data_IF_418463773131
#
_entry.id   IF_418463773131
#
_cell.length_a   1.000
_cell.length_b   1.000
_cell.length_c   1.000
_cell.angle_alpha   90.00
_cell.angle_beta   90.00
_cell.angle_gamma   90.00
#
_symmetry.space_group_name_H-M   'P 1'
#
loop_
_entity.id
_entity.type
_entity.pdbx_description
1 polymer ?
#
# COMPACT_ATOMS: atom_id res chain seq x y z
N UNK A 1 -5.24 7.79 -12.24
CA UNK A 1 -5.16 5.76 -10.93
C UNK A 1 -6.98 5.94 -11.22
N UNK A 2 -6.56 4.92 -10.79
CA UNK A 2 -8.36 4.21 -10.80
C UNK A 2 -8.92 4.90 -9.38
N UNK A 3 -10.24 4.39 -9.22
CA UNK A 3 -11.06 4.04 -7.47
C UNK A 3 -10.28 3.23 -6.61
N UNK A 4 -10.00 3.68 -5.28
CA UNK A 4 -9.39 3.31 -4.07
C UNK A 4 -10.41 3.23 -3.12
N UNK A 5 -10.43 1.48 -3.20
CA UNK A 5 -10.92 0.84 -1.72
C UNK A 5 -9.94 0.89 -0.41
N UNK A 6 -10.74 1.51 0.69
CA UNK A 6 -10.48 1.61 1.71
C UNK A 6 -11.59 0.70 3.11
N UNK A 7 -10.69 -0.37 3.32
CA UNK A 7 -11.64 -1.19 4.46
C UNK A 7 -11.48 -1.06 5.50
N UNK A 8 -12.05 -0.75 6.66
CA UNK A 8 -11.80 -0.73 7.87
C UNK A 8 -13.87 -1.24 8.75
N UNK A 9 -13.50 -1.23 9.95
CA UNK A 9 -14.83 -2.10 10.91
C UNK A 9 -15.41 -0.46 11.55
N UNK A 10 -14.68 0.70 11.12
CA UNK A 10 -15.99 1.83 11.04
C UNK A 10 -16.30 2.70 10.23
N UNK A 11 -16.95 3.34 10.29
CA UNK A 11 -17.08 4.43 9.90
C UNK A 11 -15.67 5.61 9.40
N UNK A 12 -15.64 5.65 7.71
CA UNK A 12 -14.58 6.73 7.62
C UNK A 12 -14.89 8.03 8.24
N UNK A 13 -13.86 9.21 8.75
CA UNK A 13 -13.79 9.98 9.04
C UNK A 13 -12.86 10.29 8.71
N UNK A 14 -12.86 11.59 8.19
CA UNK A 14 -11.34 12.19 7.50
C UNK A 14 -11.27 13.59 8.53
N UNK A 15 -11.54 14.20 9.64
CA UNK A 15 -11.12 14.69 10.72
C UNK A 15 -10.60 14.27 12.08
N UNK A 16 -10.56 12.13 11.43
CA UNK A 16 -9.80 11.30 12.60
C UNK A 16 -8.30 11.18 11.74
N UNK A 17 -8.26 11.39 10.28
CA UNK A 17 -6.68 11.92 9.63
C UNK A 17 -5.53 11.88 10.58
N UNK A 18 -4.57 11.31 10.15
CA UNK A 18 -3.46 11.28 11.10
C UNK A 18 -2.32 11.16 10.09
N UNK A 19 -1.59 12.56 10.01
CA UNK A 19 -0.66 13.11 9.41
C UNK A 19 0.42 11.42 9.97
N UNK A 20 1.79 11.08 8.15
CA UNK A 20 2.58 10.30 8.36
C UNK A 20 3.33 10.52 9.40
N UNK A 21 4.21 9.40 10.21
CA UNK A 21 5.33 9.31 11.04
C UNK A 21 6.27 8.21 10.94
N UNK A 22 7.59 7.73 10.56
CA UNK A 22 7.96 7.06 10.17
C UNK A 22 8.14 6.40 11.50
N UNK A 23 8.00 5.10 11.71
CA UNK A 23 7.55 3.55 12.73
C UNK A 23 8.48 2.61 11.89
N UNK A 24 9.21 2.03 12.57
CA UNK A 24 10.30 1.19 12.09
C UNK A 24 9.99 0.63 10.59
N UNK A 25 9.57 -0.16 9.95
CA UNK A 25 9.46 -0.68 8.68
C UNK A 25 8.15 0.00 8.00
N UNK A 26 7.24 -0.16 8.51
CA UNK A 26 5.54 0.84 8.28
C UNK A 26 5.37 2.15 8.70
N UNK A 27 5.31 3.24 8.12
CA UNK A 27 4.83 4.13 8.83
C UNK A 27 3.51 3.86 10.36
N UNK A 28 3.20 5.12 10.87
CA UNK A 28 1.88 5.25 11.52
C UNK A 28 1.21 6.03 10.96
N UNK A 29 -0.20 6.22 10.98
CA UNK A 29 -0.94 7.26 10.57
C UNK A 29 -1.29 7.14 8.72
N UNK A 30 -1.53 8.05 8.18
CA UNK A 30 -1.89 7.68 6.60
C UNK A 30 -3.09 7.24 6.68
N UNK A 31 -3.38 6.87 5.26
CA UNK A 31 -4.57 6.04 4.94
C UNK A 31 -3.92 5.04 4.09
N UNK A 32 -4.16 3.59 4.07
CA UNK A 32 -3.55 2.85 3.51
C UNK A 32 -5.42 2.11 2.94
N UNK A 33 -5.07 1.76 1.43
CA UNK A 33 -6.07 1.70 -0.04
C UNK A 33 -5.62 0.95 -0.96
N UNK A 34 -6.05 0.06 -1.59
CA UNK A 34 -5.34 -0.69 -2.73
C UNK A 34 -6.73 -0.08 -4.09
N UNK A 35 -6.47 -0.22 -5.38
CA UNK A 35 -7.30 0.32 -6.49
C UNK A 35 -8.48 -1.19 -6.44
N UNK A 36 -9.99 0.11 -6.90
CA UNK A 36 -10.36 -0.65 -6.52
C UNK A 36 -11.12 -1.21 -8.24
N UNK A 37 -11.78 -2.21 -8.71
CA UNK A 37 -12.71 -2.18 -9.60
C UNK A 37 -14.09 -2.77 -9.60
N UNK A 38 -14.79 -2.62 -10.36
CA UNK A 38 -16.41 -2.73 -9.95
C UNK A 38 -16.67 -3.96 -10.18
N UNK A 39 -16.27 -5.14 -10.55
CA UNK A 39 -17.02 -6.08 -11.11
C UNK A 39 -15.93 -6.92 -10.18
N UNK A 40 -14.58 -6.94 -9.53
CA UNK A 40 -13.99 -8.00 -8.41
C UNK A 40 -13.06 -7.19 -7.11
N UNK A 41 -13.85 -6.30 -7.07
CA UNK A 41 -13.63 -5.01 -5.94
C UNK A 41 -12.21 -4.77 -5.77
N UNK A 42 -11.21 -5.22 -5.17
CA UNK A 42 -9.95 -4.79 -4.43
C UNK A 42 -8.96 -6.60 -4.37
N UNK A 43 -7.68 -6.39 -4.69
CA UNK A 43 -6.77 -7.20 -4.35
C UNK A 43 -6.77 -7.31 -2.88
N UNK A 44 -7.36 -6.72 -2.27
CA UNK A 44 -7.23 -6.94 -0.79
C UNK A 44 -8.31 -8.11 -0.13
N UNK A 45 -9.25 -8.15 -0.96
CA UNK A 45 -10.55 -8.91 -0.54
C UNK A 45 -9.55 -10.32 -0.58
N UNK A 46 -9.20 -11.01 -2.26
CA UNK A 46 -8.67 -11.91 -2.33
C UNK A 46 -7.24 -11.91 -1.10
N UNK A 47 -6.45 -11.07 -0.68
CA UNK A 47 -5.67 -11.26 0.48
C UNK A 47 -5.07 -12.47 1.30
N UNK A 48 -6.90 -12.31 1.93
CA UNK A 48 -6.79 -13.10 3.08
C UNK A 48 -6.98 -12.11 4.26
N UNK A 49 -6.08 -11.16 4.24
CA UNK A 49 -5.94 -9.86 5.42
C UNK A 49 -7.35 -9.37 5.56
N UNK A 50 -8.37 -9.49 4.75
CA UNK A 50 -9.49 -8.92 5.48
C UNK A 50 -10.80 -10.05 6.01
N UNK A 51 -10.95 -9.93 7.55
CA UNK A 51 -11.54 -10.99 8.21
C UNK A 51 -12.88 -10.93 8.43
N UNK A 52 -13.62 -11.37 7.33
CA UNK A 52 -15.10 -11.08 7.14
C UNK A 52 -15.15 -12.12 8.44
N UNK A 53 -15.17 -13.32 9.24
CA UNK A 53 -15.70 -14.10 10.12
C UNK A 53 -15.71 -13.41 11.23
N UNK A 54 -15.05 -12.02 11.72
CA UNK A 54 -14.88 -11.79 13.07
C UNK A 54 -14.95 -10.17 13.20
N UNK A 55 -14.71 -9.84 11.73
CA UNK A 55 -15.32 -8.45 11.66
C UNK A 55 -16.26 -8.04 10.82
N UNK A 56 -17.10 -6.71 10.93
CA UNK A 56 -18.41 -6.15 9.98
C UNK A 56 -17.52 -5.41 9.18
N UNK A 57 -16.93 -5.09 8.22
CA UNK A 57 -15.91 -4.60 7.44
C UNK A 57 -17.06 -3.65 6.73
N UNK A 58 -16.37 -2.30 6.31
CA UNK A 58 -17.15 -1.71 5.50
C UNK A 58 -16.22 -1.24 4.56
N UNK A 59 -16.82 -1.15 3.45
CA UNK A 59 -16.00 -0.64 2.37
C UNK A 59 -16.40 0.83 1.83
N UNK A 60 -15.17 1.78 1.60
CA UNK A 60 -15.39 2.83 1.23
C UNK A 60 -14.16 3.17 0.19
N UNK A 61 -15.30 3.21 -1.21
CA UNK A 61 -14.43 3.74 -2.35
C UNK A 61 -14.37 4.90 -2.83
N UNK A 62 -13.07 5.56 -2.85
CA UNK A 62 -12.66 6.48 -3.21
C UNK A 62 -12.48 7.31 -4.73
N UNK A 63 -13.35 8.07 -5.25
CA UNK A 63 -12.35 8.74 -6.95
C UNK A 63 -11.18 9.94 -6.45
N UNK A 64 -9.98 9.39 -7.04
CA UNK A 64 -8.56 9.93 -6.97
C UNK A 64 -8.99 11.21 -7.68
N UNK A 65 -8.79 12.42 -6.88
CA UNK A 65 -8.22 13.75 -7.99
C UNK A 65 -7.06 13.54 -8.87
N UNK A 66 -7.34 13.79 -10.01
CA UNK A 66 -6.34 13.51 -11.05
C UNK A 66 -5.03 14.59 -11.37
N UNK A 67 -5.62 15.49 -9.81
CA UNK A 67 -3.85 16.54 -9.48
C UNK A 67 -3.12 15.65 -8.39
N UNK A 68 -3.87 14.84 -7.55
CA UNK A 68 -2.84 14.42 -6.70
C UNK A 68 -1.55 13.86 -7.27
N UNK A 69 -0.28 14.57 -6.54
CA UNK A 69 0.76 13.90 -6.84
C UNK A 69 1.32 12.38 -6.22
N UNK A 70 1.05 11.15 -7.00
CA UNK A 70 0.94 10.55 -6.25
C UNK A 70 2.54 9.47 -7.27
N UNK A 71 3.80 9.08 -6.32
CA UNK A 71 4.59 8.32 -7.11
C UNK A 71 4.05 6.94 -7.02
N UNK A 72 4.04 6.20 -7.89
CA UNK A 72 4.01 5.22 -8.74
C UNK A 72 4.87 4.16 -9.04
N UNK A 73 4.88 2.75 -8.46
CA UNK A 73 5.94 2.72 -8.42
C UNK A 73 5.59 0.97 -9.00
N UNK A 74 6.04 0.35 -9.96
CA UNK A 74 5.66 -0.67 -10.90
C UNK A 74 6.48 -1.65 -10.99
N UNK A 75 7.52 -1.41 -10.61
CA UNK A 75 8.83 -2.62 -10.39
C UNK A 75 10.18 -1.97 -9.40
N UNK A 76 10.64 -3.66 -9.28
CA UNK A 76 11.44 -3.46 -8.01
C UNK A 76 12.52 -2.40 -8.55
N UNK A 77 12.80 -2.35 -9.68
CA UNK A 77 14.03 -1.36 -10.11
C UNK A 77 13.64 0.04 -9.91
N UNK A 78 12.39 0.58 -10.42
CA UNK A 78 11.73 1.59 -9.76
C UNK A 78 11.87 2.16 -8.14
N UNK A 79 11.50 1.13 -7.59
CA UNK A 79 11.83 1.16 -6.04
C UNK A 79 12.90 1.12 -5.22
N UNK A 80 14.21 0.47 -6.17
CA UNK A 80 15.32 0.67 -5.67
C UNK A 80 16.17 2.39 -6.68
N UNK A 81 15.65 2.73 -7.60
CA UNK A 81 15.66 4.00 -7.80
C UNK A 81 15.59 4.78 -6.71
N UNK A 82 14.57 4.65 -6.26
CA UNK A 82 14.24 6.17 -5.56
C UNK A 82 14.46 6.20 -4.10
N UNK A 83 14.98 5.08 -3.43
CA UNK A 83 15.50 4.35 -2.23
C UNK A 83 16.50 5.43 -1.76
N UNK A 84 17.27 5.74 -2.86
CA UNK A 84 18.49 6.65 -2.05
C UNK A 84 18.14 8.20 -1.45
N UNK A 85 16.93 8.21 -2.14
CA UNK A 85 16.50 10.01 -2.28
C UNK A 85 15.66 9.65 -0.48
N UNK A 86 14.94 8.60 0.08
CA UNK A 86 14.54 8.30 1.21
C UNK A 86 14.96 7.18 1.87
N UNK A 87 16.39 6.80 1.87
CA UNK A 87 16.76 6.21 2.75
C UNK A 87 16.82 6.48 4.21
N UNK A 88 15.99 6.60 5.32
CA UNK A 88 16.81 6.54 6.33
C UNK A 88 17.97 6.07 6.71
N UNK A 89 18.21 4.36 7.12
CA UNK A 89 19.45 2.94 7.06
C UNK A 89 18.35 2.80 6.72
N UNK A 90 19.39 0.90 6.77
CA UNK A 90 18.95 -0.21 7.27
C UNK A 90 18.78 -0.88 8.33
N UNK A 91 18.11 -1.80 8.61
CA UNK A 91 18.10 -2.22 10.79
C UNK A 91 19.37 -2.76 10.43
N UNK A 92 19.60 -3.39 9.44
CA UNK A 92 20.93 -4.18 9.17
C UNK A 92 21.50 -4.05 8.32
N UNK A 93 22.57 -4.18 7.69
CA UNK A 93 23.17 -4.55 6.40
C UNK A 93 22.44 -5.90 5.68
N UNK A 94 21.52 -5.74 4.73
CA UNK A 94 20.78 -6.80 4.26
C UNK A 94 22.20 -8.01 4.05
N UNK A 95 21.45 -8.88 4.69
CA UNK A 95 22.40 -10.25 4.62
C UNK A 95 22.32 -11.23 3.13
N UNK A 96 23.64 -11.00 2.45
CA UNK A 96 24.02 -11.79 0.96
C UNK A 96 24.36 -13.10 1.27
N UNK A 97 23.84 -13.57 0.05
CA UNK A 97 24.41 -14.59 -0.45
C UNK A 97 25.94 -14.91 -1.15
N UNK A 98 26.80 -16.00 -1.11
CA UNK A 98 27.84 -15.92 -2.24
C UNK A 98 27.55 -15.14 -3.01
N UNK A 99 26.59 -14.72 -4.01
CA UNK A 99 26.37 -14.14 -4.77
C UNK A 99 25.88 -13.01 -4.82
N UNK A 100 25.88 -12.00 -4.05
CA UNK A 100 25.96 -10.79 -3.71
C UNK A 100 24.25 -10.63 -3.64
N UNK A 101 23.38 -11.91 -3.26
CA UNK A 101 22.15 -11.28 -3.64
C UNK A 101 21.39 -11.69 -2.10
N UNK A 102 20.55 -10.49 -2.26
CA UNK A 102 20.20 -10.12 -0.75
C UNK A 102 19.15 -11.34 0.19
N UNK A 103 18.90 -11.84 1.42
CA UNK A 103 18.63 -13.19 1.88
C UNK A 103 16.92 -12.50 2.32
N UNK A 104 16.83 -11.53 3.03
CA UNK A 104 16.14 -10.97 3.70
C UNK A 104 15.04 -9.72 3.37
N UNK A 105 14.53 -9.60 3.28
CA UNK A 105 13.17 -8.72 2.97
C UNK A 105 12.86 -7.13 3.96
N UNK A 106 12.22 -6.62 4.00
CA UNK A 106 12.35 -5.69 5.35
C UNK A 106 13.44 -4.86 6.00
N UNK A 107 14.38 -4.72 5.49
CA UNK A 107 15.69 -4.25 5.80
C UNK A 107 15.97 -3.16 5.64
N UNK A 108 14.91 -2.40 4.87
CA UNK A 108 15.55 -0.62 4.25
C UNK A 108 14.10 -0.07 5.03
N UNK A 109 14.81 1.07 5.72
CA UNK A 109 13.71 1.68 7.05
C UNK A 109 13.46 3.25 5.54
N UNK A 110 12.55 3.46 5.30
CA UNK A 110 12.14 4.61 4.77
C UNK A 110 11.74 6.10 5.34
N UNK A 111 11.82 7.03 4.81
CA UNK A 111 11.45 8.27 5.34
C UNK A 111 9.95 8.78 4.52
N UNK A 112 9.64 8.07 5.49
CA UNK A 112 7.46 8.35 4.93
C UNK A 112 7.20 10.30 4.83
N UNK A 113 7.90 10.50 6.12
CA UNK A 113 7.77 12.13 5.94
C UNK A 113 8.47 12.81 5.39
N UNK A 114 9.73 12.41 5.01
CA UNK A 114 9.93 13.20 3.91
C UNK A 114 9.40 13.03 2.58
N UNK A 115 9.02 11.86 2.26
CA UNK A 115 7.92 11.65 0.78
C UNK A 115 6.70 12.28 1.40
N UNK A 116 6.26 12.54 2.26
CA UNK A 116 4.81 13.14 2.52
C UNK A 116 4.90 14.43 1.65
N UNK A 117 6.31 15.44 2.21
CA UNK A 117 6.61 16.85 1.89
C UNK A 117 6.70 16.87 -0.01
N UNK A 118 6.74 16.00 -0.81
CA UNK A 118 6.74 15.72 -1.73
C UNK A 118 5.37 15.36 -2.76
N UNK A 119 4.93 14.45 -2.41
CA UNK A 119 3.77 13.17 -2.63
C UNK A 119 2.61 13.49 -1.88
N UNK A 120 1.72 13.71 -2.01
CA UNK A 120 0.14 13.32 -1.61
C UNK A 120 -0.14 11.49 -1.61
N UNK A 121 0.93 10.72 -2.19
CA UNK A 121 0.60 9.26 -1.96
C UNK A 121 1.87 8.52 -2.55
N UNK A 122 1.83 7.51 -1.99
CA UNK A 122 2.84 6.47 -2.76
C UNK A 122 1.87 5.11 -3.07
N UNK A 123 2.23 4.82 -4.43
CA UNK A 123 1.42 3.65 -4.66
C UNK A 123 2.32 2.29 -5.17
N UNK A 124 2.29 1.20 -4.72
CA UNK A 124 2.86 0.35 -4.99
C UNK A 124 1.93 -0.87 -5.77
N UNK A 125 3.25 -1.57 -6.62
CA UNK A 125 2.35 -2.41 -7.87
C UNK A 125 2.21 -3.73 -7.01
N UNK A 126 1.65 -4.72 -7.14
CA UNK A 126 2.32 -6.29 -6.74
C UNK A 126 3.18 -6.43 -6.87
N UNK A 127 4.35 -6.64 -8.15
CA UNK A 127 5.94 -6.81 -7.88
C UNK A 127 6.52 -5.92 -7.01
N UNK A 128 6.28 -4.80 -7.03
CA UNK A 128 6.86 -4.01 -5.70
C UNK A 128 7.10 -4.13 -3.82
N UNK A 129 5.83 -4.69 -3.81
CA UNK A 129 5.30 -5.26 -2.74
C UNK A 129 5.84 -6.85 -2.78
N UNK A 130 5.80 -7.38 -3.60
CA UNK A 130 6.02 -8.92 -3.55
C UNK A 130 7.60 -9.08 -2.98
N UNK A 131 7.94 -10.24 -1.82
CA UNK A 131 8.49 -10.45 -1.04
C UNK A 131 9.36 -11.72 -1.75
N UNK A 132 9.33 -12.04 -3.00
CA UNK A 132 10.01 -13.44 -4.06
C UNK A 132 11.02 -12.72 -4.90
N UNK A 133 10.26 -12.08 -5.30
CA UNK A 133 11.32 -10.59 -6.45
C UNK A 133 12.34 -9.90 -6.17
N UNK A 134 13.51 -10.24 -7.23
CA UNK A 134 14.49 -8.93 -6.81
C UNK A 134 14.86 -8.54 -8.02
N UNK A 135 15.44 -7.50 -8.36
CA UNK A 135 16.28 -6.93 -9.03
C UNK A 135 17.35 -6.67 -9.26
N UNK A 136 18.71 -7.48 -9.76
CA UNK A 136 19.83 -7.18 -9.20
C UNK A 136 20.78 -7.73 -8.18
N UNK A 137 19.83 -8.53 -7.82
CA UNK A 137 19.99 -9.74 -6.11
C UNK A 137 19.17 -8.39 -5.40
N UNK A 138 18.95 -7.80 -5.36
CA UNK A 138 18.42 -6.75 -4.31
C UNK A 138 16.48 -6.76 -4.25
N UNK A 139 15.94 -6.84 -2.82
CA UNK A 139 14.64 -6.79 -2.91
C UNK A 139 14.26 -5.52 -3.02
N UNK A 140 12.96 -5.44 -2.73
CA UNK A 140 11.93 -3.89 -3.11
C UNK A 140 12.19 -3.52 -1.55
N UNK A 141 12.07 -2.18 -1.73
CA UNK A 141 12.08 -1.28 -0.05
C UNK A 141 10.79 -2.09 0.21
N UNK A 142 9.99 -2.45 -0.60
CA UNK A 142 8.36 -2.11 0.13
C UNK A 142 7.94 -3.54 0.35
N UNK A 143 8.49 -4.73 -0.26
CA UNK A 143 8.26 -6.05 0.12
C UNK A 143 7.60 -6.63 1.30
N UNK A 144 7.89 -6.09 2.14
CA UNK A 144 7.34 -6.13 3.32
C UNK A 144 5.91 -5.75 3.30
N UNK A 145 5.46 -5.01 2.09
CA UNK A 145 3.43 -4.84 2.54
C UNK A 145 2.84 -6.01 1.85
N UNK A 146 3.67 -6.58 1.04
CA UNK A 146 3.36 -8.22 0.77
C UNK A 146 2.11 -7.64 -0.28
N UNK A 147 1.38 -7.15 -0.45
CA UNK A 147 -0.05 -6.69 -0.78
C UNK A 147 0.09 -5.32 -2.29
N UNK A 148 -0.53 -5.24 -2.81
CA UNK A 148 -0.38 -3.84 -3.87
C UNK A 148 -1.73 -3.01 -2.87
N UNK A 149 -0.54 -1.50 -3.01
CA UNK A 149 -1.07 -0.77 -2.36
C UNK A 149 -1.17 0.63 -2.09
N UNK A 150 -1.52 1.60 -1.88
CA UNK A 150 -1.63 3.01 -2.03
C UNK A 150 -1.34 3.41 -0.46
N UNK A 151 -0.45 4.21 -0.19
CA UNK A 151 -0.49 4.57 1.01
C UNK A 151 -0.63 6.34 0.84
N UNK A 152 -1.50 6.75 1.41
CA UNK A 152 -2.05 8.39 1.42
C UNK A 152 -1.61 8.67 2.49
N UNK A 153 -0.40 9.70 2.30
CA UNK A 153 0.00 11.04 3.00
C UNK A 153 -0.97 12.00 3.72
N UNK A 154 -1.38 12.73 2.14
CA UNK A 154 -2.49 13.89 2.10
C UNK A 154 -3.99 13.17 1.83
N UNK A 155 -5.12 13.37 1.73
CA UNK A 155 -6.25 12.80 1.94
C UNK A 155 -7.22 13.76 1.24
N UNK A 156 -7.01 15.23 0.90
CA UNK A 156 -7.34 16.26 0.56
C UNK A 156 -7.83 15.81 -1.35
N UNK A 157 -6.94 14.67 -1.90
CA UNK A 157 -7.76 14.51 -3.42
C UNK A 157 -8.40 13.37 -3.02
N UNK A 158 -8.79 12.98 -2.03
CA UNK A 158 -9.92 11.75 -2.10
C UNK A 158 -11.16 12.10 -1.60
N UNK A 159 -12.51 11.75 -3.11
CA UNK A 159 -13.55 12.09 -2.73
C UNK A 159 -14.10 10.49 -2.75
N UNK A 160 -15.20 10.44 -1.47
CA UNK A 160 -15.67 9.27 -1.33
C UNK A 160 -16.94 9.74 -2.45
N UNK A 161 -16.73 8.03 -3.31
CA UNK A 161 -18.05 8.07 -4.07
C UNK A 161 -19.29 6.91 -3.51
N UNK A 162 -18.45 6.12 -2.69
CA UNK A 162 -19.47 4.66 -2.44
C UNK A 162 -19.15 4.35 -1.43
N UNK A 163 -20.35 3.96 -0.53
CA UNK A 163 -20.10 2.65 0.84
C UNK A 163 -20.15 1.25 0.28
N UNK A 164 -19.90 0.40 0.97
CA UNK A 164 -19.78 -0.89 0.51
C UNK A 164 -20.31 -1.47 1.83
N UNK A 165 -21.70 -1.99 1.90
CA UNK A 165 -21.30 -3.08 3.48
C UNK A 165 -20.70 -4.14 3.37
N UNK A 166 -21.00 -5.41 4.65
CA UNK A 166 -20.38 -6.27 4.70
C UNK A 166 -20.16 -7.57 3.61
N UNK A 167 -21.69 -7.43 3.74
CA UNK A 167 -22.56 -8.67 2.17
C UNK A 167 -21.77 -8.00 0.90
N UNK A 168 -22.36 -6.56 0.64
CA UNK A 168 -21.36 -6.37 -0.71
C UNK A 168 -20.28 -6.78 -0.89
N UNK A 169 -19.33 -6.45 0.05
CA UNK A 169 -17.65 -6.56 0.00
C UNK A 169 -17.46 -8.10 -0.40
N UNK A 170 -18.45 -9.27 0.41
CA UNK A 170 -18.35 -10.77 0.20
C UNK A 170 -18.85 -11.11 -1.05
N UNK A 171 -19.93 -10.60 -1.83
CA UNK A 171 -20.56 -10.46 -2.58
C UNK A 171 -19.35 -10.09 -4.32
N UNK A 172 -18.28 -9.59 -4.08
CA UNK A 172 -17.44 -8.86 -4.55
C UNK A 172 -16.03 -10.33 -4.68
N UNK A 173 -16.01 -10.72 -3.50
CA UNK A 173 -14.71 -11.68 -3.45
C UNK A 173 -15.30 -12.93 -3.42
N UNK A 174 -16.63 -13.10 -4.06
CA UNK A 174 -17.35 -14.69 -4.19
C UNK A 174 -16.99 -14.86 -6.04
N UNK A 175 -17.32 -13.27 -6.25
CA UNK A 175 -16.80 -13.15 -8.18
C UNK A 175 -15.50 -13.31 -8.55
N UNK A 176 -14.48 -13.20 -7.29
CA UNK A 176 -12.88 -13.24 -8.25
C UNK A 176 -12.75 -14.74 -7.72
N UNK A 177 -13.70 -15.49 -7.30
CA UNK A 177 -13.27 -16.88 -7.17
C UNK A 177 -13.97 -17.71 -8.37
N UNK A 178 -14.45 -17.40 -9.32
CA UNK A 178 -14.91 -18.01 -10.56
C UNK A 178 -13.87 -18.37 -11.88
#
# INVERSE_FOLDING_TARGET
MNKQLFIKNTPFNKSKFQSISNWLNRPEGGIWTADYNEEYGSTWLTSGNVLFEHTDPLGFVFNVNPKANVLTLNTVEDALKILPSYLISTFVKAPTNLYGKELAIGVYKIDFEKMSQTYDAISVSYEVANGELQHNGKFSPFADWRIASTLWFNIDHLELESKLSTEELKALLMNTKV
#
